data_IF_007252130203
#
_entry.id   IF_007252130203
#
_cell.length_a   1.000
_cell.length_b   1.000
_cell.length_c   1.000
_cell.angle_alpha   90.00
_cell.angle_beta   90.00
_cell.angle_gamma   90.00
#
_symmetry.space_group_name_H-M   'P 1'
#
loop_
_entity.id
_entity.type
_entity.pdbx_description
1 polymer ?
#
# COMPACT_ATOMS: atom_id res chain seq x y z
N UNK A 1 3.43 -10.73 12.28
CA UNK A 1 4.80 -11.12 12.10
C UNK A 1 5.67 -11.37 13.36
N UNK A 2 6.52 -12.31 13.33
CA UNK A 2 7.25 -12.91 14.24
C UNK A 2 8.89 -12.58 13.65
N UNK A 3 9.65 -12.43 14.76
CA UNK A 3 11.35 -11.85 14.99
C UNK A 3 11.96 -12.80 15.66
N UNK A 4 12.99 -13.98 15.26
CA UNK A 4 13.19 -14.29 16.62
C UNK A 4 12.34 -15.31 17.27
N UNK A 5 10.69 -15.64 17.25
CA UNK A 5 9.95 -15.89 17.57
C UNK A 5 9.12 -15.17 18.53
N UNK A 6 9.37 -13.90 19.01
CA UNK A 6 8.31 -12.69 19.30
C UNK A 6 7.75 -12.33 18.31
N UNK A 7 6.80 -11.98 18.74
CA UNK A 7 5.67 -11.22 18.34
C UNK A 7 5.57 -9.58 18.63
N UNK A 8 6.37 -9.27 17.09
CA UNK A 8 6.64 -8.00 16.85
C UNK A 8 5.83 -6.83 16.13
N UNK A 9 4.44 -7.35 15.14
CA UNK A 9 3.57 -6.88 14.63
C UNK A 9 2.06 -8.05 14.09
N UNK A 10 1.90 -7.35 13.49
CA UNK A 10 0.17 -8.12 12.40
C UNK A 10 -0.23 -7.23 11.36
N UNK A 11 -0.72 -7.38 10.26
CA UNK A 11 -1.16 -6.79 9.31
C UNK A 11 -2.53 -7.61 9.05
N UNK A 12 -3.48 -7.17 8.60
CA UNK A 12 -4.76 -7.95 8.09
C UNK A 12 -5.01 -6.96 6.52
N UNK A 13 -5.71 -8.61 6.29
CA UNK A 13 -5.59 -8.59 4.68
C UNK A 13 -6.87 -9.14 3.80
N UNK A 14 -7.92 -8.28 3.31
CA UNK A 14 -8.70 -8.81 2.62
C UNK A 14 -8.42 -9.47 1.17
N UNK A 15 -8.42 -10.40 0.77
CA UNK A 15 -8.17 -10.77 -0.58
C UNK A 15 -9.80 -11.32 -1.39
N UNK A 16 -9.91 -10.78 -2.17
CA UNK A 16 -11.66 -10.54 -3.26
C UNK A 16 -10.99 -10.76 -4.34
N UNK A 17 -11.99 -10.95 -5.26
CA UNK A 17 -12.10 -11.25 -6.72
C UNK A 17 -13.35 -9.52 -7.46
N UNK A 18 -12.46 -8.89 -8.34
CA UNK A 18 -13.02 -7.63 -9.16
C UNK A 18 -13.57 -8.05 -10.59
N UNK A 19 -13.83 -7.67 -11.32
CA UNK A 19 -14.05 -7.45 -13.03
C UNK A 19 -14.11 -6.48 -13.29
N UNK A 20 -13.37 -6.40 -14.65
CA UNK A 20 -12.77 -5.64 -15.16
C UNK A 20 -13.04 -5.76 -16.88
N UNK A 21 -13.82 -4.80 -17.82
CA UNK A 21 -13.73 -4.89 -19.12
C UNK A 21 -14.00 -6.72 -19.25
N UNK A 22 -14.56 -7.49 -18.74
CA UNK A 22 -14.87 -8.56 -18.79
C UNK A 22 -13.45 -9.56 -17.74
N UNK A 23 -12.47 -9.45 -17.45
CA UNK A 23 -11.35 -9.63 -17.21
C UNK A 23 -11.43 -9.86 -15.55
N UNK A 24 -11.16 -11.02 -15.12
CA UNK A 24 -11.48 -11.06 -13.71
C UNK A 24 -9.97 -10.70 -13.01
N UNK A 25 -10.24 -10.16 -11.82
CA UNK A 25 -8.71 -9.67 -11.30
C UNK A 25 -9.25 -10.04 -9.69
N UNK A 26 -7.74 -10.04 -9.05
CA UNK A 26 -7.73 -10.57 -7.57
C UNK A 26 -7.14 -9.44 -6.70
N UNK A 27 -7.80 -8.82 -5.78
CA UNK A 27 -7.42 -7.49 -5.80
C UNK A 27 -6.87 -7.94 -3.86
N UNK A 28 -6.05 -7.12 -3.55
CA UNK A 28 -5.81 -7.59 -1.84
C UNK A 28 -6.09 -5.93 -1.43
N UNK A 29 -6.67 -6.28 -0.41
CA UNK A 29 -6.89 -4.54 0.47
C UNK A 29 -6.44 -5.05 1.91
N UNK A 30 -5.31 -4.08 2.06
CA UNK A 30 -4.39 -4.11 3.36
C UNK A 30 -5.11 -3.53 4.48
N UNK A 31 -5.97 -4.32 5.31
CA UNK A 31 -6.17 -2.88 6.83
C UNK A 31 -4.90 -2.39 7.21
N UNK A 32 -5.62 -2.92 8.79
CA UNK A 32 -4.16 -2.55 9.81
C UNK A 32 -3.17 -2.93 9.68
N UNK A 33 -2.27 -1.96 9.76
CA UNK A 33 -1.04 -2.44 9.80
C UNK A 33 -0.39 -2.60 11.64
N UNK A 34 -0.16 -2.99 12.74
CA UNK A 34 1.12 -2.57 13.48
C UNK A 34 2.35 -3.12 14.10
N UNK A 35 3.10 -2.20 14.33
CA UNK A 35 4.50 -2.81 14.27
C UNK A 35 4.82 -2.36 15.32
N UNK A 36 5.92 -3.13 16.51
CA UNK A 36 6.65 -2.72 17.50
C UNK A 36 7.90 -1.86 17.21
N UNK A 37 7.57 -0.56 17.57
CA UNK A 37 8.40 0.52 17.51
C UNK A 37 10.11 -0.30 17.36
N UNK A 38 10.57 -1.03 18.31
CA UNK A 38 12.09 -1.65 17.97
C UNK A 38 11.97 -2.42 16.93
N UNK A 39 10.74 -2.84 15.73
CA UNK A 39 10.73 -3.52 14.51
C UNK A 39 10.56 -2.52 13.63
N UNK A 40 10.62 -1.06 13.62
CA UNK A 40 10.53 -0.03 12.76
C UNK A 40 11.72 -0.21 11.80
N UNK A 41 11.66 -0.01 10.25
CA UNK A 41 12.93 -0.11 9.48
C UNK A 41 13.32 -2.00 9.33
N UNK A 42 13.02 -2.58 10.00
CA UNK A 42 13.46 -3.88 9.55
C UNK A 42 12.76 -4.68 8.19
N UNK A 43 12.99 -5.36 7.95
CA UNK A 43 12.68 -5.74 6.09
C UNK A 43 11.50 -6.94 6.99
N UNK A 44 11.12 -6.81 8.13
CA UNK A 44 10.48 -8.20 8.41
C UNK A 44 8.85 -8.44 7.85
N UNK A 45 8.28 -6.89 7.55
CA UNK A 45 6.89 -6.54 7.53
C UNK A 45 6.91 -6.99 5.79
N UNK A 46 8.01 -6.48 5.36
CA UNK A 46 8.20 -6.07 4.28
C UNK A 46 8.27 -7.44 3.27
N UNK A 47 8.85 -8.19 4.21
CA UNK A 47 9.35 -9.61 3.76
C UNK A 47 8.38 -10.60 3.33
N UNK A 48 7.80 -10.65 5.21
CA UNK A 48 6.78 -11.46 5.13
C UNK A 48 5.64 -11.45 4.05
N UNK A 49 5.25 -10.06 3.91
CA UNK A 49 4.22 -9.19 3.31
C UNK A 49 3.99 -9.70 1.73
N UNK A 50 5.50 -9.47 0.93
CA UNK A 50 5.89 -9.58 -0.22
C UNK A 50 5.74 -11.46 -0.28
N UNK A 51 6.40 -12.06 0.51
CA UNK A 51 6.09 -13.12 0.61
C UNK A 51 5.25 -14.02 0.36
N UNK A 52 4.23 -13.35 1.40
CA UNK A 52 2.78 -14.08 1.52
C UNK A 52 1.62 -13.80 0.55
N UNK A 53 1.76 -12.19 -0.66
CA UNK A 53 1.26 -12.46 -1.54
C UNK A 53 1.79 -13.51 -2.85
N UNK A 54 2.92 -13.18 -2.90
CA UNK A 54 3.62 -14.49 -3.65
C UNK A 54 3.02 -15.78 -3.98
N UNK A 55 2.90 -16.23 -2.53
CA UNK A 55 2.35 -17.42 -2.09
C UNK A 55 1.00 -17.53 -2.51
N UNK A 56 -0.07 -16.63 -2.28
CA UNK A 56 -1.39 -16.29 -2.63
C UNK A 56 -1.38 -16.40 -4.00
N UNK A 57 -0.73 -15.49 -4.95
CA UNK A 57 -0.67 -15.71 -6.21
C UNK A 57 -0.51 -17.39 -6.86
N UNK A 58 0.81 -17.93 -6.36
CA UNK A 58 0.98 -19.29 -7.17
C UNK A 58 -0.08 -19.97 -6.74
N UNK A 59 -0.95 -20.23 -5.47
CA UNK A 59 -2.14 -20.96 -5.62
C UNK A 59 -3.20 -20.56 -6.21
N UNK A 60 -4.13 -19.52 -6.74
CA UNK A 60 -4.94 -19.27 -7.01
C UNK A 60 -5.09 -18.31 -8.71
N UNK A 61 -3.81 -18.97 -9.42
CA UNK A 61 -3.88 -18.95 -10.77
C UNK A 61 -3.85 -17.95 -11.41
N UNK A 62 -3.34 -17.83 -12.74
CA UNK A 62 -2.88 -16.55 -13.47
C UNK A 62 -3.55 -15.09 -13.81
N UNK A 63 -4.65 -15.02 -13.01
CA UNK A 63 -5.42 -13.59 -13.08
C UNK A 63 -4.30 -12.72 -12.38
N UNK A 64 -4.26 -11.38 -13.15
CA UNK A 64 -3.72 -10.41 -12.67
C UNK A 64 -4.47 -9.78 -10.96
N UNK A 65 -3.45 -9.54 -9.96
CA UNK A 65 -3.34 -9.56 -8.66
C UNK A 65 -3.04 -7.88 -8.65
N UNK A 66 -3.89 -7.48 -7.62
CA UNK A 66 -3.38 -5.93 -7.46
C UNK A 66 -3.64 -5.98 -6.09
N UNK A 67 -2.86 -4.43 -5.58
CA UNK A 67 -2.72 -4.45 -4.40
C UNK A 67 -3.70 -2.58 -3.80
N UNK A 68 -4.81 -2.72 -3.51
CA UNK A 68 -5.63 -1.23 -3.32
C UNK A 68 -5.20 -1.21 -1.87
N UNK A 69 -4.04 -0.24 -1.40
CA UNK A 69 -3.64 0.73 -0.24
C UNK A 69 -4.08 1.83 -0.08
N UNK A 70 -4.26 2.13 1.33
CA UNK A 70 -4.96 3.35 1.90
C UNK A 70 -3.70 3.74 2.56
N UNK A 71 -3.05 4.57 2.67
CA UNK A 71 -2.01 5.56 3.07
C UNK A 71 -2.54 6.54 4.19
N UNK A 72 -2.77 6.15 5.09
CA UNK A 72 -2.92 7.40 6.20
C UNK A 72 -1.73 8.37 6.68
N UNK A 73 -0.32 7.85 5.96
CA UNK A 73 1.22 8.32 6.73
C UNK A 73 2.06 8.05 5.31
N UNK A 74 3.15 8.95 5.42
CA UNK A 74 4.59 8.78 4.48
C UNK A 74 5.27 7.58 4.60
N UNK A 75 4.93 6.72 5.42
CA UNK A 75 5.92 5.65 6.02
C UNK A 75 4.82 4.49 5.02
N UNK A 76 4.05 4.09 5.33
CA UNK A 76 2.75 3.43 4.72
C UNK A 76 3.24 3.66 2.62
N UNK A 77 2.49 4.75 2.17
CA UNK A 77 2.80 5.50 1.16
C UNK A 77 4.58 4.89 0.67
N UNK A 78 5.14 4.90 1.36
CA UNK A 78 6.92 5.00 0.77
C UNK A 78 7.10 3.21 0.87
N UNK A 79 6.28 2.68 1.04
CA UNK A 79 6.16 0.78 0.55
C UNK A 79 6.35 0.63 -0.83
N UNK A 80 5.40 1.88 -1.51
CA UNK A 80 4.70 1.31 -3.35
C UNK A 80 6.31 2.03 -3.35
N UNK A 81 6.91 2.79 -3.87
CA UNK A 81 8.35 3.27 -4.73
C UNK A 81 9.15 2.86 -3.84
N UNK A 82 9.86 1.75 -3.05
CA UNK A 82 10.62 1.08 -2.43
C UNK A 82 10.39 0.07 -2.74
N UNK A 83 8.90 -0.96 -3.27
CA UNK A 83 9.06 -2.34 -3.49
C UNK A 83 8.62 -2.06 -5.04
N UNK A 84 8.09 -1.25 -5.26
CA UNK A 84 7.25 -1.60 -6.84
C UNK A 84 7.91 -0.52 -7.78
N UNK A 85 7.65 -0.86 -9.01
CA UNK A 85 8.47 0.32 -10.37
C UNK A 85 7.09 0.82 -10.60
N UNK A 86 5.97 0.35 -11.00
CA UNK A 86 4.46 0.89 -10.95
C UNK A 86 3.67 1.07 -9.63
N UNK A 87 2.80 2.31 -9.59
CA UNK A 87 1.53 2.43 -8.76
C UNK A 87 1.37 3.69 -8.71
N UNK A 88 0.68 3.73 -8.47
CA UNK A 88 -0.51 5.29 -8.67
C UNK A 88 -1.07 5.70 -7.38
N UNK A 89 -1.47 7.08 -6.57
CA UNK A 89 -1.05 8.07 -7.69
C UNK A 89 1.03 8.14 -7.27
N UNK A 90 1.67 8.81 -8.48
CA UNK A 90 2.94 9.12 -7.96
C UNK A 90 3.41 10.32 -8.68
N UNK A 91 4.59 10.66 -7.80
CA UNK A 91 4.95 12.22 -8.32
C UNK A 91 5.66 12.62 -9.76
N UNK A 92 6.05 11.32 -10.58
CA UNK A 92 6.64 11.44 -11.67
C UNK A 92 6.29 11.01 -12.70
N UNK A 93 4.89 10.29 -12.53
CA UNK A 93 3.98 10.06 -14.12
C UNK A 93 2.41 9.96 -13.26
N UNK A 94 1.57 10.65 -14.49
CA UNK A 94 0.31 10.26 -14.47
C UNK A 94 -0.13 8.76 -14.45
N UNK A 95 -1.49 8.22 -13.99
CA UNK A 95 -1.95 6.91 -14.39
C UNK A 95 -1.98 6.79 -15.13
N UNK A 96 -1.79 5.60 -16.22
CA UNK A 96 -2.86 5.37 -17.39
C UNK A 96 -4.04 5.03 -17.08
N UNK A 97 -4.90 5.64 -18.66
CA UNK A 97 -6.22 5.63 -17.93
C UNK A 97 -7.30 4.39 -17.58
N UNK A 98 -6.52 3.55 -18.19
CA UNK A 98 -7.18 1.72 -17.43
C UNK A 98 -6.81 1.72 -15.70
N UNK A 99 -5.64 2.39 -15.71
CA UNK A 99 -5.24 2.26 -14.31
C UNK A 99 -6.12 2.91 -12.74
N UNK A 100 -6.20 4.73 -14.08
CA UNK A 100 -6.92 5.90 -13.35
C UNK A 100 -8.41 4.98 -13.11
N UNK A 101 -9.47 4.67 -13.93
CA UNK A 101 -10.42 4.29 -14.12
C UNK A 101 -10.32 2.79 -13.31
N UNK A 102 -9.48 1.48 -13.00
CA UNK A 102 -9.50 0.87 -12.31
C UNK A 102 -9.29 0.78 -10.53
N UNK A 103 -8.14 2.28 -10.20
CA UNK A 103 -8.47 2.38 -8.77
C UNK A 103 -9.42 3.25 -8.52
N UNK A 104 -9.97 4.18 -9.31
CA UNK A 104 -11.04 4.69 -8.82
C UNK A 104 -12.42 3.94 -8.64
N UNK A 105 -12.79 2.67 -9.69
CA UNK A 105 -13.55 2.03 -9.69
C UNK A 105 -13.73 1.19 -8.42
N UNK A 106 -12.39 0.58 -7.88
CA UNK A 106 -12.47 0.18 -6.42
C UNK A 106 -12.68 0.77 -5.39
N UNK A 107 -12.15 1.64 -5.13
CA UNK A 107 -12.11 2.89 -4.30
C UNK A 107 -14.00 2.87 -4.07
N UNK A 108 -14.68 3.54 -5.57
CA UNK A 108 -15.73 4.13 -4.88
C UNK A 108 -16.77 2.48 -4.96
N UNK A 109 -16.61 1.66 -5.33
CA UNK A 109 -17.11 0.01 -4.59
C UNK A 109 -17.11 0.08 -3.16
N UNK A 110 -15.93 0.00 -3.11
CA UNK A 110 -15.25 0.06 -1.83
C UNK A 110 -15.72 0.78 -0.62
N UNK A 111 -15.55 2.40 -1.02
CA UNK A 111 -15.65 3.41 -0.08
C UNK A 111 -16.86 4.13 -0.17
N UNK A 112 -17.58 4.25 -0.98
CA UNK A 112 -18.99 5.36 -1.51
C UNK A 112 -18.33 6.53 -1.59
N UNK A 113 -19.55 6.91 -0.81
CA UNK A 113 -19.67 8.38 -0.58
C UNK A 113 -18.40 8.99 -0.05
N UNK A 114 -17.44 8.16 0.60
CA UNK A 114 -16.49 8.64 1.74
C UNK A 114 -15.32 8.93 0.84
N UNK A 115 -15.10 7.86 -0.18
CA UNK A 115 -14.06 8.28 -1.38
C UNK A 115 -14.24 9.35 -2.44
N UNK A 116 -13.19 10.80 -2.47
CA UNK A 116 -13.74 11.77 -2.89
C UNK A 116 -12.42 11.34 -4.08
N UNK A 117 -13.01 11.57 -5.41
CA UNK A 117 -12.80 11.00 -6.89
C UNK A 117 -11.24 12.26 -6.91
N UNK A 118 -11.85 13.28 -6.38
CA UNK A 118 -11.26 14.71 -7.00
C UNK A 118 -9.47 14.60 -6.47
N UNK A 119 -9.54 13.90 -5.10
CA UNK A 119 -8.59 14.34 -4.12
C UNK A 119 -7.32 12.97 -4.53
N UNK A 120 -8.43 11.69 -4.35
CA UNK A 120 -7.82 10.32 -4.23
C UNK A 120 -8.14 10.01 -2.76
N UNK A 121 -8.53 11.13 -1.83
CA UNK A 121 -8.58 10.83 -0.85
C UNK A 121 -9.80 9.63 -0.39
N UNK A 122 -10.05 9.28 0.74
CA UNK A 122 -10.72 8.38 1.58
C UNK A 122 -10.84 9.35 3.08
N UNK A 123 -12.11 10.34 3.56
CA UNK A 123 -12.58 10.22 4.98
C UNK A 123 -13.66 9.54 5.54
N UNK A 124 -13.06 8.94 6.82
CA UNK A 124 -13.46 8.42 7.73
C UNK A 124 -14.21 8.94 8.57
N UNK A 125 -15.60 8.92 8.35
CA UNK A 125 -16.42 9.59 9.70
C UNK A 125 -15.53 9.58 10.89
N UNK A 126 -14.72 8.19 11.52
CA UNK A 126 -14.28 7.86 12.93
C UNK A 126 -12.81 8.05 12.10
N UNK A 127 -12.15 9.09 11.82
CA UNK A 127 -10.72 8.67 11.34
C UNK A 127 -9.83 7.88 12.22
N UNK A 128 -9.00 7.42 11.71
CA UNK A 128 -7.88 7.07 13.17
C UNK A 128 -6.75 7.90 12.99
N UNK A 129 -6.37 8.34 13.84
CA UNK A 129 -5.18 9.81 13.43
C UNK A 129 -3.91 8.85 14.12
N UNK A 130 -2.75 9.22 13.49
CA UNK A 130 -1.52 9.15 13.64
C UNK A 130 -0.89 9.68 15.19
N UNK A 131 -0.17 9.16 15.54
CA UNK A 131 0.03 9.96 17.14
C UNK A 131 1.85 9.82 17.05
N UNK A 132 2.19 11.00 17.85
CA UNK A 132 3.58 10.86 18.56
C UNK A 132 4.12 11.08 17.48
N UNK A 133 5.31 10.17 17.29
CA UNK A 133 6.74 9.58 16.27
C UNK A 133 5.96 9.09 14.87
N UNK A 134 4.52 8.72 15.12
CA UNK A 134 4.25 8.50 13.53
C UNK A 134 3.74 9.33 12.89
N UNK A 135 3.19 10.37 13.26
CA UNK A 135 2.62 11.61 12.90
C UNK A 135 3.56 12.19 12.01
N UNK A 136 4.99 12.32 12.69
CA UNK A 136 6.26 12.95 12.44
C UNK A 136 7.01 12.76 11.19
N UNK A 137 7.59 13.60 10.49
CA UNK A 137 8.03 13.60 8.93
C UNK A 137 9.44 13.97 9.82
N UNK A 138 10.55 12.88 10.03
CA UNK A 138 11.84 13.29 10.16
C UNK A 138 12.31 14.16 9.46
N UNK A 139 13.08 15.54 9.79
CA UNK A 139 14.01 16.18 8.90
C UNK A 139 14.67 15.08 7.98
N UNK A 140 14.76 15.98 7.01
CA UNK A 140 15.65 15.67 5.41
C UNK A 140 14.45 14.31 4.45
N UNK A 141 13.42 13.82 5.37
CA UNK A 141 12.47 12.73 4.70
C UNK A 141 11.50 14.11 4.20
N UNK A 142 11.17 15.13 4.62
CA UNK A 142 10.28 15.96 3.38
C UNK A 142 10.58 16.79 2.22
N UNK A 143 11.93 16.26 1.87
CA UNK A 143 13.00 16.42 0.99
C UNK A 143 12.69 15.99 -0.17
N UNK A 144 12.45 14.35 0.31
CA UNK A 144 12.09 13.23 -0.46
C UNK A 144 10.90 13.52 -1.59
N UNK A 145 10.86 13.49 -2.98
CA UNK A 145 9.86 13.32 -3.79
C UNK A 145 8.39 12.47 -3.73
N UNK A 146 8.86 11.62 -3.14
CA UNK A 146 8.17 10.60 -3.11
C UNK A 146 7.00 11.40 -1.59
N UNK A 147 7.61 11.48 -0.53
CA UNK A 147 6.88 12.07 0.86
C UNK A 147 6.29 13.68 0.68
N UNK A 148 6.64 14.53 -0.19
CA UNK A 148 6.74 15.58 -0.43
C UNK A 148 5.44 15.48 -1.42
N UNK A 149 5.36 14.64 -2.11
CA UNK A 149 4.01 14.36 -3.47
C UNK A 149 2.58 14.03 -2.23
N UNK A 150 2.98 13.11 -1.04
CA UNK A 150 2.05 12.44 -0.22
C UNK A 150 1.51 13.39 0.42
N UNK A 151 2.95 14.38 0.64
CA UNK A 151 1.72 15.71 1.67
C UNK A 151 0.88 16.41 0.62
N UNK A 152 1.33 16.84 -0.29
CA UNK A 152 0.53 17.83 -1.33
C UNK A 152 -0.75 16.70 -1.57
N UNK A 153 -0.74 15.53 -2.02
CA UNK A 153 -2.25 15.11 -1.94
C UNK A 153 -2.92 14.53 -1.46
N UNK A 154 -2.53 14.40 -0.24
CA UNK A 154 -3.26 14.38 1.04
C UNK A 154 -2.82 14.88 2.17
N UNK A 155 -3.16 16.31 2.34
CA UNK A 155 -2.67 17.12 3.20
C UNK A 155 -3.63 17.04 4.80
N UNK A 156 -4.96 16.59 4.59
CA UNK A 156 -5.52 15.56 5.92
C UNK A 156 -5.16 14.53 6.45
N UNK A 157 -3.90 14.03 6.11
CA UNK A 157 -3.30 12.68 6.81
C UNK A 157 -3.30 13.02 8.22
N UNK A 158 -3.02 14.19 8.68
CA UNK A 158 -2.82 14.44 10.43
C UNK A 158 -4.18 14.64 10.52
N UNK A 159 -5.16 14.70 10.24
CA UNK A 159 -6.58 14.43 10.75
C UNK A 159 -7.09 13.19 10.65
N UNK A 160 -6.42 12.14 9.83
CA UNK A 160 -6.77 10.54 9.56
C UNK A 160 -7.41 10.46 8.10
N UNK A 161 -7.29 11.51 7.54
CA UNK A 161 -7.73 11.23 5.65
C UNK A 161 -6.54 10.33 4.99
N UNK A 162 -6.92 9.80 4.23
CA UNK A 162 -6.39 8.18 4.04
C UNK A 162 -6.25 8.25 1.94
N UNK A 163 -4.65 8.67 1.31
CA UNK A 163 -5.06 8.46 -0.23
C UNK A 163 -5.04 6.77 -0.33
N UNK A 164 -5.67 6.63 -0.92
CA UNK A 164 -5.89 5.46 -2.14
C UNK A 164 -4.70 4.87 -2.93
N UNK A 165 -4.00 4.19 -3.11
CA UNK A 165 -3.30 3.61 -3.85
C UNK A 165 -3.41 2.53 -4.42
N UNK A 166 -2.80 1.91 -5.47
CA UNK A 166 -2.63 1.11 -6.46
C UNK A 166 -1.88 0.38 -6.99
N UNK A 167 -0.85 -0.91 -6.60
CA UNK A 167 -0.28 -1.16 -7.85
C UNK A 167 -0.15 -2.40 -8.25
N UNK A 168 0.00 -3.40 -9.68
CA UNK A 168 0.02 -4.38 -9.57
C UNK A 168 1.20 -4.97 -8.90
N UNK A 169 0.50 -6.60 -8.54
CA UNK A 169 1.42 -7.51 -8.17
C UNK A 169 2.08 -8.81 -8.78
N UNK A 170 2.94 -8.36 -9.89
CA UNK A 170 3.41 -9.21 -10.28
C UNK A 170 4.99 -8.89 -10.41
N UNK A 171 5.84 -10.38 -10.35
CA UNK A 171 7.52 -9.94 -10.41
C UNK A 171 8.13 -9.36 -11.26
N UNK A 172 7.25 -8.99 -12.43
CA UNK A 172 8.03 -7.94 -13.32
C UNK A 172 7.43 -6.36 -12.47
N UNK A 173 7.06 -6.44 -11.95
CA UNK A 173 6.76 -4.93 -11.47
C UNK A 173 7.54 -4.52 -9.99
N UNK A 174 8.37 -5.70 -9.55
CA UNK A 174 9.10 -5.47 -8.02
C UNK A 174 10.48 -5.08 -8.72
N UNK A 175 10.69 -3.27 -7.82
CA UNK A 175 12.21 -2.88 -7.60
C UNK A 175 12.76 -4.50 -7.22
N UNK A 176 14.23 -3.84 -7.94
CA UNK A 176 15.06 -4.51 -7.37
C UNK A 176 15.31 -4.80 -5.02
N UNK A 177 14.59 -4.05 -4.66
CA UNK A 177 14.39 -3.88 -3.59
C UNK A 177 13.62 -4.97 -2.94
N UNK A 178 12.20 -5.03 -3.71
CA UNK A 178 11.25 -6.10 -3.53
C UNK A 178 11.72 -7.23 -4.05
N UNK A 179 12.44 -7.72 -5.17
CA UNK A 179 12.86 -8.85 -5.05
C UNK A 179 13.97 -9.71 -4.15
N UNK A 180 14.92 -8.81 -3.71
CA UNK A 180 15.69 -8.91 -2.25
C UNK A 180 14.63 -9.49 -1.23
N UNK A 181 13.60 -8.95 -1.02
CA UNK A 181 12.76 -9.33 0.35
C UNK A 181 12.04 -11.03 -0.14
N UNK A 182 12.01 -11.24 -1.35
CA UNK A 182 11.96 -12.60 -1.67
C UNK A 182 13.54 -13.89 -1.57
N UNK A 183 14.14 -13.16 -2.32
CA UNK A 183 15.64 -14.14 -2.16
C UNK A 183 16.01 -14.00 -0.59
N UNK A 184 15.52 -13.59 0.32
CA UNK A 184 15.96 -13.85 1.62
C UNK A 184 14.68 -14.57 2.59
N UNK A 185 14.48 -15.19 1.95
CA UNK A 185 13.13 -15.86 2.98
C UNK A 185 13.94 -17.56 2.78
N UNK A 186 15.12 -18.13 2.90
CA UNK A 186 15.02 -19.61 3.22
C UNK A 186 14.86 -19.76 4.53
N UNK A 187 13.95 -20.45 4.75
CA UNK A 187 13.52 -20.90 6.72
C UNK A 187 14.95 -20.95 6.96
#
# INVERSE_FOLDING_TARGET
>A
ILRDGSLVGFTTLQVYAAQRGGQRLNIIYSGDTIMAPEAWGAPVLARGWISLVRALREQRGAEPWYWLLLSSGFRTYRFLPVFWREFWPRHDAEPPADRAALLSSLARERFGRLFDLSTGVVRFVHPQRLRGPLAAIPEGRALCPDVRFFLQRNPGHVDGDELVCLTELSDANLTSAGRRMIRGGSP
#
